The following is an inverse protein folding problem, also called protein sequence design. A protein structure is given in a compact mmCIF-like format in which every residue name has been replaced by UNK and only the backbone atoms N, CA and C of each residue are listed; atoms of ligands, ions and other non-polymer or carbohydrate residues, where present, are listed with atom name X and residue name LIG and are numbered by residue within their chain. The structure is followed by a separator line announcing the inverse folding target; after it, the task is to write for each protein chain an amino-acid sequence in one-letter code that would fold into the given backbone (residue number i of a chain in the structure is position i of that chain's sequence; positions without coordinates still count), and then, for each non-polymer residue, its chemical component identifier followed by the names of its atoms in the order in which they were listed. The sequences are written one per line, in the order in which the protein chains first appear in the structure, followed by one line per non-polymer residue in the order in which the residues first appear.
data_IF_839692593975
#
_entry.id   IF_839692593975
#
_cell.length_a   1.000
_cell.length_b   1.000
_cell.length_c   1.000
_cell.angle_alpha   90.00
_cell.angle_beta   90.00
_cell.angle_gamma   90.00
#
_symmetry.space_group_name_H-M   'P 1'
#
loop_
_entity.id
_entity.type
_entity.pdbx_description
1 polymer ?
#
# COMPACT_ATOMS: atom_id res chain seq x y z
N UNK A 1 -6.46 8.83 16.11
CA UNK A 1 -6.34 8.71 17.72
C UNK A 1 -4.40 8.21 17.11
N UNK A 2 -3.95 9.21 17.63
CA UNK A 2 -2.51 9.42 17.49
C UNK A 2 -1.70 7.49 18.66
N UNK A 3 -1.34 7.15 18.37
CA UNK A 3 -0.43 5.79 18.81
C UNK A 3 0.18 6.38 20.21
N UNK A 4 0.40 6.52 21.21
CA UNK A 4 1.14 7.17 22.23
C UNK A 4 2.58 5.97 21.89
N UNK A 5 3.95 6.58 22.49
CA UNK A 5 4.86 5.92 22.30
C UNK A 5 5.39 4.64 23.24
N UNK A 6 5.13 3.54 22.85
CA UNK A 6 5.74 2.65 23.58
C UNK A 6 4.25 1.29 23.54
N UNK A 7 2.93 2.00 22.93
CA UNK A 7 2.32 0.77 22.88
C UNK A 7 2.63 -0.16 21.64
N UNK A 8 3.32 -1.17 21.89
CA UNK A 8 3.94 -2.14 20.84
C UNK A 8 2.61 -3.31 20.00
N UNK A 9 1.51 -3.50 20.15
CA UNK A 9 0.72 -4.10 19.92
C UNK A 9 -0.07 -2.97 18.57
N UNK A 10 -0.08 -2.07 18.23
CA UNK A 10 -1.24 -1.56 16.96
C UNK A 10 0.55 -1.07 15.81
N UNK A 11 0.24 -2.59 14.99
CA UNK A 11 0.74 -2.48 14.19
C UNK A 11 0.82 -1.24 13.10
N UNK A 12 2.30 -0.52 12.40
CA UNK A 12 1.67 0.92 12.00
C UNK A 12 1.24 0.84 10.75
N UNK A 13 0.50 1.29 9.67
CA UNK A 13 0.27 1.32 8.15
C UNK A 13 1.88 2.24 8.04
N UNK A 14 2.70 1.82 7.33
CA UNK A 14 3.81 2.07 6.84
C UNK A 14 3.27 3.85 5.80
N UNK A 15 2.43 3.43 5.19
CA UNK A 15 2.07 5.14 4.37
C UNK A 15 0.48 4.75 3.98
N UNK A 16 0.08 6.11 4.10
CA UNK A 16 -0.99 6.91 3.10
C UNK A 16 -0.96 7.55 2.08
N UNK A 17 -1.13 7.18 1.29
CA UNK A 17 -0.97 8.31 -0.17
C UNK A 17 -2.24 8.75 -1.10
N UNK A 18 -1.97 9.71 -1.79
CA UNK A 18 -3.35 9.95 -2.96
C UNK A 18 -2.85 9.35 -4.02
N UNK A 19 -3.14 8.31 -4.61
CA UNK A 19 -3.18 7.78 -5.98
C UNK A 19 -4.02 8.61 -7.04
N UNK A 20 -3.34 9.23 -7.93
CA UNK A 20 -3.50 10.16 -9.07
C UNK A 20 -4.42 9.52 -9.88
N UNK A 21 -4.21 8.41 -10.43
CA UNK A 21 -4.62 7.62 -11.63
C UNK A 21 -6.01 7.37 -11.37
N UNK A 22 -6.22 6.86 -9.71
CA UNK A 22 -7.60 6.57 -9.41
C UNK A 22 -8.27 7.81 -8.44
N UNK A 23 -7.60 8.49 -8.16
CA UNK A 23 -8.77 9.67 -7.65
C UNK A 23 -8.56 9.15 -6.56
N UNK A 24 -8.33 8.63 -5.60
CA UNK A 24 -8.54 8.17 -4.05
C UNK A 24 -7.38 8.07 -3.22
N UNK A 25 -7.81 7.62 -1.67
CA UNK A 25 -6.39 7.70 -1.07
C UNK A 25 -6.24 6.47 -0.61
N UNK A 26 -4.80 5.90 -0.47
CA UNK A 26 -5.03 4.40 -0.78
C UNK A 26 -3.78 4.30 0.27
N UNK A 27 -4.17 2.59 0.96
CA UNK A 27 -2.77 2.54 2.48
C UNK A 27 -1.94 1.75 1.77
N UNK A 28 -0.54 2.10 2.25
CA UNK A 28 0.63 1.07 1.14
C UNK A 28 1.25 0.35 2.54
N UNK A 29 1.42 -1.02 2.34
CA UNK A 29 2.70 -1.44 2.98
C UNK A 29 3.80 -1.72 2.39
N UNK A 30 5.11 -1.53 2.66
CA UNK A 30 6.32 -1.00 2.23
C UNK A 30 7.36 -1.83 2.40
N UNK A 31 7.81 -3.11 1.78
CA UNK A 31 8.51 -4.28 2.22
C UNK A 31 9.84 -4.21 1.43
N UNK A 32 11.06 -4.73 1.73
CA UNK A 32 12.31 -4.83 0.95
C UNK A 32 12.04 -6.13 0.10
N UNK A 33 12.27 -6.61 -0.69
CA UNK A 33 13.00 -8.19 -1.18
C UNK A 33 13.34 -8.80 0.00
N UNK A 34 14.02 -8.78 0.52
CA UNK A 34 14.83 -9.93 1.68
C UNK A 34 13.86 -9.67 3.08
N UNK A 35 13.01 -9.00 3.03
CA UNK A 35 12.08 -9.03 4.23
C UNK A 35 11.43 -10.31 4.32
N UNK A 36 11.81 -11.25 5.20
CA UNK A 36 11.55 -12.27 5.94
C UNK A 36 10.27 -12.70 5.96
N UNK A 37 8.88 -11.82 5.79
CA UNK A 37 7.59 -11.82 6.03
C UNK A 37 6.91 -11.58 4.50
N UNK A 38 7.56 -11.95 3.47
CA UNK A 38 7.62 -12.02 2.29
C UNK A 38 6.93 -13.37 1.81
N UNK A 39 8.25 -13.88 2.70
CA UNK A 39 7.94 -15.82 2.68
C UNK A 39 7.50 -16.17 3.02
N UNK A 40 7.19 -17.20 2.39
CA UNK A 40 6.49 -18.81 3.07
C UNK A 40 7.89 -19.24 4.00
N UNK A 41 6.88 -19.89 5.11
CA UNK A 41 7.41 -20.72 6.20
C UNK A 41 6.44 -21.96 6.33
N UNK A 42 6.99 -23.02 6.08
CA UNK A 42 6.81 -24.26 5.96
C UNK A 42 5.27 -24.43 5.58
N UNK A 43 5.31 -24.10 4.41
CA UNK A 43 3.69 -24.08 3.54
C UNK A 43 2.85 -23.09 3.65
N UNK A 44 3.21 -22.06 5.00
CA UNK A 44 1.90 -21.50 5.61
C UNK A 44 2.44 -19.94 4.91
N UNK A 45 0.93 -19.12 4.68
CA UNK A 45 0.55 -17.46 4.19
C UNK A 45 1.55 -17.04 4.58
N UNK A 46 2.44 -16.19 3.49
CA UNK A 46 3.11 -15.31 4.10
C UNK A 46 2.67 -14.09 5.25
N UNK A 47 3.91 -14.03 6.27
CA UNK A 47 2.65 -12.58 7.23
C UNK A 47 2.06 -11.30 6.76
N UNK A 48 2.95 -10.75 5.85
CA UNK A 48 2.38 -9.97 5.33
C UNK A 48 1.40 -9.93 4.95
N UNK A 49 0.58 -11.34 4.28
CA UNK A 49 -0.61 -11.01 3.82
C UNK A 49 -1.86 -11.14 5.00
N UNK A 50 -1.56 -11.25 6.55
CA UNK A 50 -2.45 -10.88 7.54
C UNK A 50 -2.10 -9.59 7.96
N UNK A 51 -1.07 -9.21 7.81
CA UNK A 51 -1.06 -7.92 7.25
C UNK A 51 -1.57 -6.77 7.07
N UNK A 52 -1.90 -7.23 5.59
CA UNK A 52 -2.89 -6.46 4.20
C UNK A 52 -4.05 -6.41 4.84
N UNK A 53 -4.34 -7.58 5.28
CA UNK A 53 -6.07 -8.49 5.86
C UNK A 53 -5.83 -7.51 7.39
N UNK A 54 -5.46 -7.15 8.31
CA UNK A 54 -5.28 -5.91 9.32
C UNK A 54 -5.86 -4.63 8.99
N UNK A 55 -5.20 -4.37 8.21
CA UNK A 55 -5.20 -2.81 7.00
C UNK A 55 -6.54 -2.69 6.75
N UNK A 56 -7.00 -3.85 5.75
CA UNK A 56 -8.54 -3.81 5.02
C UNK A 56 -9.37 -3.57 6.06
N UNK A 57 -9.20 -4.50 7.30
CA UNK A 57 -10.75 -4.17 8.13
C UNK A 57 -10.49 -2.66 9.20
N UNK A 58 -8.89 -2.48 9.16
CA UNK A 58 -9.03 -1.20 10.08
C UNK A 58 -9.34 -0.20 9.50
N UNK A 59 -9.21 0.03 8.05
CA UNK A 59 -9.11 0.87 6.86
C UNK A 59 -11.12 1.22 6.89
N UNK A 60 -11.99 -0.18 6.86
CA UNK A 60 -13.13 -0.30 6.78
C UNK A 60 -13.86 0.54 7.89
N UNK A 61 -13.36 0.00 9.21
CA UNK A 61 -13.81 0.22 10.66
C UNK A 61 -13.14 1.74 11.07
N UNK A 62 -12.13 2.34 10.56
CA UNK A 62 -11.94 3.67 10.49
C UNK A 62 -11.65 4.40 9.58
N UNK A 63 -12.68 4.31 8.57
CA UNK A 63 -12.74 5.28 7.06
C UNK A 63 -12.44 7.00 7.57
N UNK A 64 -13.59 6.54 8.00
CA UNK A 64 -13.80 8.52 8.02
C UNK A 64 -12.80 9.16 8.66
N UNK A 65 -12.39 8.55 9.79
CA UNK A 65 -10.91 9.70 10.67
C UNK A 65 -9.90 9.26 9.70
N UNK A 66 -9.33 8.70 8.80
CA UNK A 66 -8.38 8.31 7.94
C UNK A 66 -8.38 9.17 6.63
N UNK A 67 -9.79 9.80 6.32
CA UNK A 67 -10.42 10.64 5.12
C UNK A 67 -9.76 11.88 5.96
N UNK A 68 -10.26 12.23 7.03
CA UNK A 68 -10.49 13.59 7.46
C UNK A 68 -8.69 13.86 8.03
N UNK A 69 -7.88 13.13 8.26
CA UNK A 69 -6.75 12.95 8.75
C UNK A 69 -6.02 13.55 7.77
N UNK A 70 -6.07 12.71 6.71
CA UNK A 70 -5.51 13.09 5.39
C UNK A 70 -5.88 14.35 4.43
N UNK A 71 -7.35 14.99 4.83
CA UNK A 71 -7.31 15.80 4.10
C UNK A 71 -6.71 17.39 5.32
N UNK A 72 -7.09 16.90 6.50
CA UNK A 72 -6.23 18.14 7.15
C UNK A 72 -4.69 18.12 7.38
N UNK A 73 -4.09 17.02 6.99
CA UNK A 73 -2.17 16.79 6.41
C UNK A 73 -2.55 17.80 5.09
N UNK A 74 -3.27 17.41 4.23
CA UNK A 74 -2.81 18.10 2.79
C UNK A 74 -3.15 19.42 2.85
N UNK A 75 -4.16 20.07 3.31
CA UNK A 75 -5.10 21.40 3.80
C UNK A 75 -4.16 22.12 4.78
N UNK A 76 -2.71 21.36 5.36
CA UNK A 76 -1.89 21.87 6.17
C UNK A 76 -0.68 22.27 4.94
N UNK A 77 0.04 21.25 4.63
CA UNK A 77 1.00 21.36 3.49
C UNK A 77 0.63 21.78 2.78
N UNK A 78 -0.46 22.56 1.76
CA UNK A 78 -1.15 23.91 1.09
C UNK A 78 -0.47 24.93 1.67
N UNK A 79 -1.21 25.12 2.70
CA UNK A 79 -0.42 26.02 3.56
C UNK A 79 0.52 26.49 3.86
N UNK A 80 1.41 25.55 4.48
CA UNK A 80 2.86 25.96 4.45
C UNK A 80 3.58 26.17 3.15
N UNK A 81 3.18 26.28 2.13
CA UNK A 81 3.81 26.13 0.49
C UNK A 81 4.39 24.77 -0.15
N UNK A 82 3.90 24.09 0.45
CA UNK A 82 4.24 22.56 -0.25
C UNK A 82 3.26 22.20 -1.48
N UNK A 83 2.61 23.17 -2.42
CA UNK A 83 1.60 22.95 -3.58
C UNK A 83 2.39 22.07 -4.88
N UNK A 84 3.80 22.58 -4.87
CA UNK A 84 4.25 21.06 -5.52
C UNK A 84 4.25 19.87 -5.80
N UNK A 85 4.28 19.38 -4.02
CA UNK A 85 4.29 18.28 -3.65
C UNK A 85 2.77 17.30 -3.47
N UNK A 86 2.03 18.69 -4.35
CA UNK A 86 0.42 17.80 -4.07
C UNK A 86 -0.16 17.86 -5.41
N UNK A 87 0.99 18.07 -6.04
CA UNK A 87 0.53 18.25 -7.68
C UNK A 87 -0.77 17.04 -8.11
N UNK A 88 -1.50 17.74 -8.49
CA UNK A 88 -3.17 15.93 -8.99
C UNK A 88 -3.35 15.87 -7.80
N UNK A 89 -3.66 16.33 -6.64
CA UNK A 89 -4.32 16.18 -5.85
C UNK A 89 -5.51 17.18 -5.76
N UNK A 90 -6.84 16.62 -5.44
CA UNK A 90 -7.67 17.64 -5.51
C UNK A 90 -7.90 18.56 -4.64
N UNK A 91 -8.18 19.83 -4.85
CA UNK A 91 -7.91 21.51 -3.59
C UNK A 91 -9.31 20.64 -2.39
N UNK A 92 -10.46 20.26 -3.12
CA UNK A 92 -12.02 20.15 -2.55
C UNK A 92 -11.61 18.63 -2.64
N UNK A 93 -12.16 18.13 -0.81
CA UNK A 93 -12.24 16.72 -0.87
C UNK A 93 -14.01 16.41 -1.12
N UNK A 94 -14.95 15.96 -0.21
CA UNK A 94 -14.72 14.75 0.21
C UNK A 94 -13.21 14.13 -0.72
N UNK A 95 -12.40 13.10 -0.21
CA UNK A 95 -11.42 12.04 -1.05
C UNK A 95 -12.52 10.64 -0.47
N UNK A 96 -12.82 9.44 -1.46
CA UNK A 96 -12.53 7.93 -1.18
C UNK A 96 -11.32 7.66 -0.58
N UNK A 97 -11.61 6.19 0.05
CA UNK A 97 -10.35 5.99 0.41
C UNK A 97 -10.63 4.23 -0.62
N UNK A 98 -9.63 3.74 -0.69
CA UNK A 98 -9.58 2.56 -1.57
C UNK A 98 -9.52 0.99 -0.43
N UNK A 99 -10.53 0.30 -1.19
CA UNK A 99 -10.79 -1.04 0.08
C UNK A 99 -9.85 -1.79 0.76
N UNK A 100 -9.23 -2.50 -0.21
CA UNK A 100 -7.81 -2.85 0.01
C UNK A 100 -6.52 -2.10 0.01
N UNK A 101 -5.45 -2.72 0.58
CA UNK A 101 -4.16 -2.05 0.68
C UNK A 101 -3.24 -2.14 -0.35
N UNK A 102 -2.24 -1.38 -1.11
CA UNK A 102 -1.26 -1.89 -1.50
C UNK A 102 0.03 -2.04 -1.22
N UNK A 103 0.45 -3.31 -1.65
CA UNK A 103 1.97 -3.64 -1.25
C UNK A 103 2.55 -3.08 -2.44
N UNK A 104 3.94 -2.84 -1.62
CA UNK A 104 5.13 -2.34 -2.04
C UNK A 104 6.59 -2.81 -1.97
N UNK A 105 6.86 -4.06 -2.95
CA UNK A 105 8.44 -4.30 -2.68
C UNK A 105 9.42 -3.66 -3.27
N UNK A 106 10.32 -3.18 -2.55
CA UNK A 106 11.34 -2.14 -2.98
C UNK A 106 12.71 -3.24 -2.95
N UNK A 107 13.71 -2.52 -4.10
CA UNK A 107 15.09 -3.36 -4.06
C UNK A 107 14.78 -4.67 -4.92
N UNK A 108 14.17 -4.41 -5.58
CA UNK A 108 13.85 -5.64 -6.72
C UNK A 108 14.85 -5.48 -7.22
N UNK A 109 15.44 -7.02 -8.10
CA UNK A 109 16.36 -7.20 -9.29
C UNK A 109 15.31 -7.41 -10.29
N UNK A 110 16.04 -7.08 -11.58
CA UNK A 110 14.94 -7.81 -13.15
C UNK A 110 14.89 -9.17 -12.95
N UNK A 111 15.10 -10.26 -11.60
CA UNK A 111 15.53 -11.45 -11.92
C UNK A 111 14.27 -11.51 -10.55
N UNK A 112 14.52 -10.96 -9.54
CA UNK A 112 13.16 -11.06 -8.45
C UNK A 112 11.65 -10.27 -9.24
N UNK A 113 12.04 -9.21 -10.09
CA UNK A 113 10.95 -8.75 -10.33
C UNK A 113 9.95 -10.12 -11.34
N UNK A 114 10.75 -11.21 -12.12
CA UNK A 114 10.20 -12.17 -13.13
C UNK A 114 9.86 -13.02 -12.26
N UNK A 115 10.31 -13.79 -10.96
CA UNK A 115 10.35 -14.56 -9.98
C UNK A 115 8.59 -14.67 -9.42
N UNK A 116 8.69 -13.04 -9.15
CA UNK A 116 7.34 -12.74 -8.52
C UNK A 116 6.41 -12.84 -9.47
N UNK A 117 6.29 -11.97 -10.12
CA UNK A 117 5.43 -12.75 -11.93
C UNK A 117 4.88 -13.79 -12.16
N UNK A 118 5.94 -14.37 -12.33
CA UNK A 118 5.80 -15.61 -12.91
C UNK A 118 5.39 -16.83 -11.88
N UNK A 119 4.80 -16.32 -10.62
CA UNK A 119 4.61 -17.23 -9.44
C UNK A 119 5.36 -18.41 -9.45
N UNK A 120 6.75 -18.22 -9.36
CA UNK A 120 7.71 -19.38 -9.14
C UNK A 120 7.12 -20.13 -7.87
N UNK A 121 7.63 -21.36 -7.36
CA UNK A 121 7.48 -21.89 -6.39
C UNK A 121 7.59 -21.48 -4.92
N UNK A 122 8.71 -20.38 -4.48
CA UNK A 122 8.88 -19.36 -3.73
C UNK A 122 7.77 -17.97 -2.67
N UNK A 123 7.24 -17.86 -4.53
CA UNK A 123 6.43 -16.46 -4.14
C UNK A 123 5.00 -16.84 -4.43
N UNK A 124 4.32 -18.19 -5.14
CA UNK A 124 2.74 -18.57 -5.30
C UNK A 124 2.25 -18.38 -4.15
N UNK A 125 2.30 -18.35 -2.91
CA UNK A 125 1.85 -18.72 -1.82
C UNK A 125 1.60 -16.73 -1.37
N UNK A 126 2.33 -16.05 -2.15
CA UNK A 126 2.34 -14.56 -1.79
C UNK A 126 1.16 -14.18 -2.87
N UNK A 127 1.54 -14.49 -3.90
CA UNK A 127 0.89 -13.90 -5.23
C UNK A 127 -0.70 -14.24 -5.15
N UNK A 128 -1.25 -15.42 -4.52
CA UNK A 128 -1.99 -16.10 -4.34
C UNK A 128 -3.26 -15.22 -3.05
N UNK A 129 -2.69 -15.08 -1.89
CA UNK A 129 -2.77 -14.14 -1.02
C UNK A 129 -2.92 -12.56 -1.22
N UNK A 130 -2.05 -12.35 -2.26
CA UNK A 130 -1.95 -10.75 -2.61
C UNK A 130 -3.83 -10.72 -3.52
N UNK A 131 -3.86 -11.55 -4.34
CA UNK A 131 -5.26 -11.51 -4.81
C UNK A 131 -6.30 -10.69 -4.48
N UNK A 132 -6.72 -11.95 -3.00
CA UNK A 132 -7.85 -11.82 -2.16
C UNK A 132 -7.49 -9.98 -1.31
N UNK A 133 -6.18 -9.72 -0.14
CA UNK A 133 -6.09 -8.94 0.39
C UNK A 133 -5.43 -7.85 0.21
N UNK A 134 -5.02 -7.59 -1.11
CA UNK A 134 -4.53 -6.34 -1.89
C UNK A 134 -5.60 -5.93 -2.78
N UNK A 135 -4.88 -4.30 -3.02
CA UNK A 135 -5.87 -3.71 -4.32
C UNK A 135 -4.86 -3.71 -5.43
N UNK A 136 -3.65 -4.19 -5.27
CA UNK A 136 -2.22 -3.96 -6.20
C UNK A 136 -0.99 -4.82 -5.36
N UNK A 137 -0.15 -4.99 -6.40
CA UNK A 137 1.37 -4.77 -5.94
C UNK A 137 2.06 -3.90 -7.35
N UNK A 138 3.09 -3.02 -6.37
CA UNK A 138 4.03 -2.61 -7.09
C UNK A 138 5.43 -3.16 -6.61
N UNK A 139 6.39 -3.48 -7.97
CA UNK A 139 7.86 -3.89 -7.23
C UNK A 139 8.60 -3.09 -8.15
N UNK A 140 9.59 -2.69 -7.45
CA UNK A 140 10.69 -1.51 -7.52
C UNK A 140 11.64 -2.03 -7.60
N UNK A 141 12.65 -0.69 -8.45
CA UNK A 141 14.10 -1.34 -7.53
C UNK A 141 14.78 -0.44 -6.74
N UNK A 142 15.97 0.30 -6.63
CA UNK A 142 16.87 0.68 -5.72
C UNK A 142 15.98 2.48 -5.51
N UNK A 143 15.90 2.63 -6.83
CA UNK A 143 15.43 3.86 -7.22
C UNK A 143 14.30 4.90 -6.73
N UNK A 144 12.95 3.64 -5.65
CA UNK A 144 11.82 3.84 -5.48
C UNK A 144 11.09 3.65 -6.53
N UNK A 145 9.52 4.42 -6.28
CA UNK A 145 8.86 4.18 -7.46
C UNK A 145 7.49 5.58 -6.99
N UNK A 146 6.65 5.74 -7.92
CA UNK A 146 5.65 6.63 -8.15
C UNK A 146 4.44 5.19 -7.99
N UNK A 147 3.87 5.76 -5.97
CA UNK A 147 2.65 5.07 -5.73
C UNK A 147 1.66 5.58 -6.69
N UNK A 148 1.41 4.83 -7.75
CA UNK A 148 -0.02 5.02 -8.80
C UNK A 148 0.04 3.59 -9.18
N UNK A 149 -0.89 3.07 -8.79
CA UNK A 149 -1.63 1.74 -9.30
C UNK A 149 -2.01 1.84 -10.71
N UNK A 150 -1.16 1.43 -11.32
CA UNK A 150 -1.43 1.55 -13.28
C UNK A 150 -1.00 0.42 -13.63
N UNK A 151 -1.49 -0.82 -14.18
CA UNK A 151 -1.21 -2.23 -14.85
C UNK A 151 0.06 -2.18 -15.43
N UNK A 152 0.80 -2.41 -15.46
CA UNK A 152 2.22 -2.29 -16.09
C UNK A 152 3.39 -3.57 -16.00
N UNK A 153 4.34 -3.54 -16.89
CA UNK A 153 5.28 -4.27 -15.87
C UNK A 153 5.93 -4.50 -14.69
N UNK A 154 5.52 -3.86 -13.85
CA UNK A 154 6.37 -3.99 -12.84
C UNK A 154 4.87 -3.71 -11.41
N UNK A 155 3.85 -3.76 -11.75
CA UNK A 155 2.47 -3.01 -11.23
C UNK A 155 1.49 -4.08 -11.63
N UNK A 156 1.03 -4.59 -10.95
CA UNK A 156 -0.13 -5.72 -10.95
C UNK A 156 -1.74 -4.94 -10.10
N UNK A 157 -2.21 -5.07 -11.08
CA UNK A 157 -3.74 -4.61 -10.06
C UNK A 157 -5.07 -5.67 -10.25
N UNK A 158 -5.36 -5.91 -8.78
CA UNK A 158 -6.25 -6.67 -8.32
C UNK A 158 -7.57 -6.29 -8.46
N UNK A 159 -7.68 -5.24 -7.29
CA UNK A 159 -9.19 -4.59 -7.14
C UNK A 159 -8.92 -3.68 -6.03
N UNK A 160 -9.09 -2.62 -7.03
CA UNK A 160 -8.63 -0.76 -7.11
C UNK A 160 -10.41 -0.57 -6.38
N UNK A 161 -11.29 -1.04 -5.99
CA UNK A 161 -12.30 -0.88 -5.75
C UNK A 161 -12.09 0.11 -4.26
N UNK A 162 -13.16 1.06 -4.09
CA UNK A 162 -13.27 2.09 -3.22
C UNK A 162 -14.37 1.99 -2.32
N UNK A 163 -14.33 2.48 -0.85
CA UNK A 163 -15.39 2.03 -0.18
C UNK A 163 -16.63 2.58 -0.56
#
# INVERSE_FOLDING_TARGET
MFQEPGVRTAEKIDLCHFDVGLNCLSLAEVKGIHDNRLRSRDGQVPEVIDQLRRYRVRGEQHRSEIIQACETSIGLKRRLGFKSRLEGVPESGPFSLMKKPVLVIGGCSHDDVRAILDRTPEWILLMEGLEEEAAGLILCGQNGCNLNLQAGRQCLVFDPSVF
#
